data_IF_648782320687
#
_entry.id   IF_648782320687
#
_cell.length_a   1.000
_cell.length_b   1.000
_cell.length_c   1.000
_cell.angle_alpha   90.00
_cell.angle_beta   90.00
_cell.angle_gamma   90.00
#
_symmetry.space_group_name_H-M   'P 1'
#
loop_
_entity.id
_entity.type
_entity.pdbx_description
1 polymer ?
#
# COMPACT_ATOMS: atom_id res chain seq x y z
N UNK A 1 -9.43 -7.75 -7.18
CA UNK A 1 -7.90 -8.01 -7.31
C UNK A 1 -7.29 -8.37 -6.17
N UNK A 2 -6.03 -9.64 -5.91
CA UNK A 2 -5.40 -9.87 -4.92
C UNK A 2 -4.16 -8.51 -5.00
N UNK A 3 -3.57 -8.66 -3.28
CA UNK A 3 -2.37 -7.69 -3.38
C UNK A 3 -1.33 -7.75 -4.16
N UNK A 4 -0.80 -9.02 -4.81
CA UNK A 4 0.23 -9.04 -5.62
C UNK A 4 -0.38 -8.79 -7.04
N UNK A 5 -1.34 -8.58 -7.42
CA UNK A 5 -1.58 -8.16 -8.79
C UNK A 5 -1.83 -6.44 -8.34
N UNK A 6 -2.56 -5.73 -7.24
CA UNK A 6 -2.46 -4.35 -7.22
C UNK A 6 -0.72 -3.97 -6.78
N UNK A 7 0.38 -4.90 -6.55
CA UNK A 7 1.22 -4.12 -6.71
C UNK A 7 2.26 -4.12 -7.62
N UNK A 8 1.69 -5.23 -8.33
CA UNK A 8 2.29 -5.34 -9.96
C UNK A 8 1.56 -4.16 -10.94
N UNK A 9 0.52 -4.11 -10.35
CA UNK A 9 -0.33 -2.38 -10.74
C UNK A 9 0.79 -1.65 -11.02
N UNK A 10 0.47 -1.01 -9.22
CA UNK A 10 1.42 0.11 -8.94
C UNK A 10 2.88 0.08 -9.28
N UNK A 11 3.18 -0.81 -9.44
CA UNK A 11 4.78 -1.14 -10.37
C UNK A 11 4.64 -0.95 -11.67
N UNK A 12 3.89 -1.30 -12.46
CA UNK A 12 3.75 -0.93 -13.71
C UNK A 12 3.54 1.04 -14.35
N UNK A 13 2.63 1.37 -13.70
CA UNK A 13 2.48 2.23 -13.60
C UNK A 13 3.15 3.65 -12.90
N UNK A 14 4.25 3.63 -11.79
CA UNK A 14 4.72 4.31 -10.93
C UNK A 14 6.50 4.18 -10.53
N UNK A 15 6.79 3.16 -10.96
CA UNK A 15 7.87 2.85 -10.71
C UNK A 15 8.72 3.64 -11.05
N UNK A 16 9.30 3.97 -12.12
CA UNK A 16 10.18 4.40 -13.16
C UNK A 16 10.01 6.35 -12.18
N UNK A 17 8.63 6.49 -12.10
CA UNK A 17 8.83 8.31 -11.61
C UNK A 17 8.88 7.91 -10.31
N UNK A 18 8.99 6.71 -9.48
CA UNK A 18 9.05 6.91 -7.79
C UNK A 18 10.49 6.48 -8.05
N UNK A 19 11.26 5.60 -8.81
CA UNK A 19 12.70 5.61 -8.88
C UNK A 19 13.58 6.96 -9.01
N UNK A 20 12.82 7.74 -10.03
CA UNK A 20 13.39 8.76 -10.11
C UNK A 20 13.41 9.99 -9.47
N UNK A 21 12.16 10.01 -8.36
CA UNK A 21 12.12 10.53 -7.28
C UNK A 21 12.85 10.24 -5.82
N UNK A 22 13.05 8.80 -5.96
CA UNK A 22 14.03 8.01 -4.61
C UNK A 22 13.38 7.93 -3.61
N UNK A 23 13.34 6.96 -2.79
CA UNK A 23 12.82 6.71 -1.71
C UNK A 23 12.37 7.22 -0.64
N UNK A 24 13.64 8.09 -0.53
CA UNK A 24 13.03 9.00 1.01
C UNK A 24 11.79 10.05 0.23
N UNK A 25 12.10 10.71 -0.49
CA UNK A 25 10.57 11.62 -1.29
C UNK A 25 9.54 10.74 -1.19
N UNK A 26 9.71 9.33 -2.06
CA UNK A 26 8.43 8.75 -2.53
C UNK A 26 7.94 8.30 -0.80
N UNK A 27 8.65 7.89 0.84
CA UNK A 27 8.29 7.57 1.43
C UNK A 27 7.76 9.14 2.39
N UNK A 28 7.80 10.51 1.84
CA UNK A 28 7.47 11.86 2.02
C UNK A 28 5.78 12.05 1.73
N UNK A 29 5.50 11.20 0.35
CA UNK A 29 4.38 10.99 -0.02
C UNK A 29 3.37 10.66 0.63
N UNK A 30 4.10 9.33 1.33
CA UNK A 30 3.56 8.32 1.89
C UNK A 30 2.79 9.17 3.26
N UNK A 31 4.01 10.00 3.79
CA UNK A 31 3.49 10.68 5.44
C UNK A 31 2.15 11.79 4.81
N UNK A 32 1.93 12.40 3.96
CA UNK A 32 1.39 13.50 3.24
C UNK A 32 -0.45 12.69 3.15
N UNK A 33 0.18 11.27 2.20
CA UNK A 33 -1.48 10.70 2.47
C UNK A 33 -1.92 10.28 3.63
N UNK A 34 -1.07 9.90 4.86
CA UNK A 34 -1.56 9.41 6.08
C UNK A 34 -2.23 10.64 6.88
N UNK A 35 -1.78 11.91 6.44
CA UNK A 35 -2.28 13.20 6.81
C UNK A 35 -3.59 13.54 6.63
N UNK A 36 -3.50 13.11 5.37
CA UNK A 36 -5.08 13.24 4.25
C UNK A 36 -5.82 12.54 5.32
N UNK A 37 -5.84 11.21 5.63
CA UNK A 37 -6.40 9.90 6.37
C UNK A 37 -6.71 10.50 7.15
N UNK A 38 -5.77 11.42 8.11
CA UNK A 38 -6.09 11.63 9.43
C UNK A 38 -7.32 13.17 9.88
N UNK A 39 -7.25 13.94 8.67
CA UNK A 39 -8.02 14.64 7.89
C UNK A 39 -9.86 14.57 8.05
N UNK A 40 -9.67 13.41 7.11
CA UNK A 40 -10.85 12.69 6.46
C UNK A 40 -11.78 11.92 7.75
N UNK A 41 -10.42 11.63 8.57
CA UNK A 41 -11.34 10.91 10.06
C UNK A 41 -12.14 11.89 10.64
N UNK A 42 -11.19 12.97 10.94
CA UNK A 42 -11.98 13.77 12.10
C UNK A 42 -12.68 14.25 11.23
N UNK A 43 -13.15 14.87 9.93
CA UNK A 43 -14.56 15.66 9.49
C UNK A 43 -15.40 14.27 9.37
N UNK A 44 -15.39 13.17 9.50
CA UNK A 44 -16.07 12.08 9.41
C UNK A 44 -16.69 11.78 7.85
N UNK A 45 -16.12 12.47 7.20
CA UNK A 45 -16.05 11.99 5.78
C UNK A 45 -15.54 10.79 4.90
N UNK A 46 -16.85 10.21 5.03
CA UNK A 46 -16.36 8.66 4.19
C UNK A 46 -16.26 8.45 2.91
N UNK A 47 -16.04 9.62 2.04
CA UNK A 47 -15.62 9.07 0.72
C UNK A 47 -14.64 8.99 0.73
N UNK A 48 -13.79 10.39 1.53
CA UNK A 48 -12.30 10.91 1.81
C UNK A 48 -11.51 9.96 2.42
N UNK A 49 -12.26 8.83 3.37
CA UNK A 49 -11.78 8.47 4.15
C UNK A 49 -11.23 6.68 2.84
N UNK A 50 -12.30 6.51 2.18
CA UNK A 50 -11.87 5.44 1.53
C UNK A 50 -10.57 5.63 0.67
N UNK A 51 -10.86 6.70 -0.44
CA UNK A 51 -9.86 7.24 -1.11
C UNK A 51 -8.25 7.26 -0.28
N UNK A 52 -8.46 7.96 0.53
CA UNK A 52 -7.39 8.08 1.59
C UNK A 52 -6.65 6.89 2.26
N UNK A 53 -7.02 5.47 2.22
CA UNK A 53 -6.91 4.08 2.90
C UNK A 53 -6.51 3.95 1.29
N UNK A 54 -6.94 3.97 0.27
CA UNK A 54 -6.43 3.23 -1.35
C UNK A 54 -5.01 3.90 -1.09
N UNK A 55 -4.88 5.42 -1.46
CA UNK A 55 -3.54 5.98 -1.56
C UNK A 55 -2.59 5.45 -0.68
N UNK A 56 -2.73 5.42 0.71
CA UNK A 56 -2.05 4.97 1.76
C UNK A 56 -1.16 3.68 1.59
N UNK A 57 -2.41 2.53 1.25
CA UNK A 57 -2.03 1.54 0.49
C UNK A 57 -1.47 1.44 -0.56
N UNK A 58 -1.33 2.81 -1.48
CA UNK A 58 -1.04 2.34 -3.24
C UNK A 58 0.55 2.96 -2.64
N UNK A 59 1.03 4.22 -1.89
CA UNK A 59 2.28 4.63 -1.71
C UNK A 59 3.31 3.18 -0.79
N UNK A 60 2.43 2.50 -0.13
CA UNK A 60 3.30 1.52 1.30
C UNK A 60 3.50 0.69 -0.21
N UNK A 61 2.83 0.46 -1.57
CA UNK A 61 3.29 -0.68 -2.26
C UNK A 61 4.52 -0.07 -3.57
N UNK A 62 4.19 1.34 -3.70
CA UNK A 62 5.23 1.90 -3.99
C UNK A 62 6.46 1.74 -3.34
N UNK A 63 6.70 1.88 -2.30
CA UNK A 63 8.25 2.03 -1.32
C UNK A 63 8.28 0.45 -1.55
N UNK A 64 7.20 -0.32 -1.03
CA UNK A 64 7.53 -1.93 -1.40
C UNK A 64 8.33 -2.20 -2.89
N UNK A 65 7.96 -1.58 -3.73
CA UNK A 65 8.49 -1.81 -5.31
C UNK A 65 10.23 -1.13 -5.39
N UNK A 66 10.00 0.18 -4.83
CA UNK A 66 11.49 0.76 -4.26
C UNK A 66 12.43 0.02 -4.02
N UNK A 67 12.04 -0.85 -2.94
CA UNK A 67 13.05 -1.75 -1.77
C UNK A 67 12.92 -3.02 -2.20
N UNK A 68 12.14 -3.35 -3.40
CA UNK A 68 12.18 -4.94 -4.17
C UNK A 68 11.40 -5.83 -2.49
N UNK A 69 10.74 -5.21 -2.26
CA UNK A 69 9.70 -6.11 -1.61
C UNK A 69 8.49 -7.13 -1.47
N UNK A 70 8.51 -8.15 -1.85
CA UNK A 70 7.72 -8.79 -2.14
C UNK A 70 6.46 -8.71 -0.87
N UNK A 71 5.30 -8.19 -1.16
CA UNK A 71 4.28 -7.44 -0.17
C UNK A 71 3.62 -8.95 0.05
N UNK A 72 3.11 -9.63 -0.62
CA UNK A 72 2.59 -11.01 -0.67
C UNK A 72 3.17 -11.98 0.26
N UNK A 73 4.58 -12.34 0.01
CA UNK A 73 5.53 -13.24 0.62
C UNK A 73 5.81 -12.16 2.31
N UNK A 74 5.93 -10.98 2.78
CA UNK A 74 5.99 -10.30 3.59
C UNK A 74 4.57 -10.59 4.44
N UNK A 75 3.73 -10.50 4.16
CA UNK A 75 2.46 -10.81 4.57
C UNK A 75 2.58 -12.36 5.20
N UNK A 76 1.87 -13.39 4.10
CA UNK A 76 2.53 -14.47 4.56
C UNK A 76 3.37 -14.87 5.67
N UNK A 77 4.38 -14.24 5.67
CA UNK A 77 5.54 -14.50 6.80
C UNK A 77 5.05 -14.27 7.96
N UNK A 78 4.32 -13.19 8.05
CA UNK A 78 4.36 -11.93 9.21
C UNK A 78 2.42 -12.73 9.77
N UNK A 79 1.67 -12.90 9.00
CA UNK A 79 0.43 -13.55 9.68
C UNK A 79 -0.02 -14.78 9.17
N UNK A 80 1.13 -15.36 8.83
CA UNK A 80 0.58 -17.31 8.91
C UNK A 80 -0.05 -17.92 9.34
N UNK A 81 -0.63 -17.63 10.93
CA UNK A 81 -1.14 -18.04 12.00
C UNK A 81 -2.72 -17.52 12.25
N UNK A 82 -2.94 -16.65 10.95
CA UNK A 82 -4.26 -16.26 10.66
C UNK A 82 -5.37 -17.46 9.83
N UNK A 83 -6.17 -17.67 11.12
CA UNK A 83 -7.50 -18.87 10.97
C UNK A 83 -8.34 -18.39 9.25
N UNK A 84 -8.30 -16.98 9.24
CA UNK A 84 -9.42 -16.46 8.61
C UNK A 84 -8.64 -16.73 7.19
N UNK A 85 -7.41 -16.45 6.88
CA UNK A 85 -6.72 -16.76 5.56
C UNK A 85 -5.81 -18.10 5.02
N UNK A 86 -6.04 -19.13 6.27
CA UNK A 86 -5.62 -20.45 5.77
C UNK A 86 -6.89 -21.20 5.24
N UNK A 87 -8.35 -20.88 5.20
CA UNK A 87 -9.19 -21.31 4.84
C UNK A 87 -9.45 -21.26 3.70
N UNK A 88 -8.74 -21.43 2.47
CA UNK A 88 -8.95 -21.10 0.99
C UNK A 88 -7.78 -22.00 0.46
N UNK A 89 -7.91 -22.91 1.38
CA UNK A 89 -7.16 -23.85 0.51
C UNK A 89 -7.49 -25.52 0.72
N UNK A 90 -8.74 -25.40 -0.19
CA UNK A 90 -9.48 -26.74 -0.76
C UNK A 90 -9.12 -26.99 -2.31
#
# INVERSE_FOLDING_TARGET
MDLKCIQEYIKKEYLERDSARGLYATFTWLIEEVGELAEAILNGDKEGIEEEIADVIAWTLSIANLLNVDVSKAFKKKYSGSKICISDVD
#
